data_IF_367441886081
#
_entry.id   IF_367441886081
#
_cell.length_a   1.000
_cell.length_b   1.000
_cell.length_c   1.000
_cell.angle_alpha   90.00
_cell.angle_beta   90.00
_cell.angle_gamma   90.00
#
_symmetry.space_group_name_H-M   'P 1'
#
loop_
_entity.id
_entity.type
_entity.pdbx_description
1 polymer ?
#
# COMPACT_ATOMS: atom_id res chain seq x y z
N UNK A 1 9.72 20.21 9.99
CA UNK A 1 10.26 22.01 9.08
C UNK A 1 10.56 21.38 7.53
N UNK A 2 10.16 22.18 6.74
CA UNK A 2 10.74 21.57 5.58
C UNK A 2 11.95 21.98 5.33
N UNK A 3 13.35 20.96 5.68
CA UNK A 3 14.76 21.70 5.53
C UNK A 3 14.88 22.40 4.38
N UNK A 4 15.03 23.90 5.05
CA UNK A 4 15.71 24.70 3.93
C UNK A 4 16.93 24.42 2.95
N UNK A 5 17.99 23.68 3.56
CA UNK A 5 19.19 23.50 2.69
C UNK A 5 18.71 22.47 1.26
N UNK A 6 17.65 21.36 2.13
CA UNK A 6 17.69 20.54 0.59
C UNK A 6 17.00 20.97 -0.53
N UNK A 7 16.07 22.46 0.09
CA UNK A 7 15.11 22.94 -1.55
C UNK A 7 16.20 23.99 -1.97
N UNK A 8 17.23 24.81 -1.55
CA UNK A 8 18.33 25.68 -2.05
C UNK A 8 19.25 24.63 -3.42
N UNK A 9 19.53 23.38 -3.07
CA UNK A 9 20.42 22.39 -3.43
C UNK A 9 19.29 21.69 -5.05
N UNK A 10 17.88 21.51 -4.43
CA UNK A 10 17.09 21.14 -5.64
C UNK A 10 16.60 22.62 -6.46
N UNK A 11 16.37 23.26 -6.53
CA UNK A 11 16.63 24.86 -7.14
C UNK A 11 17.47 24.93 -8.01
N UNK A 12 18.91 25.15 -7.24
CA UNK A 12 20.15 25.26 -7.64
C UNK A 12 20.74 23.99 -8.95
N UNK A 13 20.39 23.00 -8.97
CA UNK A 13 20.38 22.15 -9.57
C UNK A 13 19.25 21.96 -10.89
N UNK A 14 18.27 21.67 -10.32
CA UNK A 14 17.26 21.94 -11.37
C UNK A 14 16.77 23.26 -12.19
N UNK A 15 17.93 24.46 -11.50
CA UNK A 15 17.14 25.91 -12.24
C UNK A 15 17.20 26.15 -13.53
N UNK A 16 17.71 24.78 -14.51
CA UNK A 16 17.42 25.54 -16.42
C UNK A 16 16.24 24.38 -16.43
N UNK A 17 16.12 23.66 -15.50
CA UNK A 17 14.98 22.79 -16.12
C UNK A 17 13.39 23.73 -15.59
N UNK A 18 13.56 24.01 -14.18
CA UNK A 18 12.90 25.13 -13.82
C UNK A 18 12.44 26.13 -14.67
N UNK A 19 13.28 26.66 -15.55
CA UNK A 19 12.89 27.76 -16.49
C UNK A 19 12.09 27.08 -17.86
N UNK A 20 12.49 25.84 -18.18
CA UNK A 20 12.11 25.15 -19.38
C UNK A 20 10.63 24.71 -19.37
N UNK A 21 10.17 23.99 -17.78
CA UNK A 21 8.71 23.61 -17.42
C UNK A 21 8.16 24.21 -16.89
N UNK A 22 8.39 25.22 -15.85
CA UNK A 22 7.96 25.46 -14.48
C UNK A 22 8.24 27.29 -14.54
N UNK A 23 8.30 27.73 -15.54
CA UNK A 23 8.54 29.53 -15.38
C UNK A 23 6.91 30.14 -14.99
N UNK A 24 6.13 29.22 -14.60
CA UNK A 24 4.71 29.92 -13.92
C UNK A 24 4.35 29.59 -12.60
N UNK A 25 5.35 28.58 -12.45
CA UNK A 25 5.02 28.09 -10.66
C UNK A 25 5.83 28.88 -9.93
N UNK A 26 5.03 29.05 -9.23
CA UNK A 26 5.48 29.83 -7.86
C UNK A 26 5.88 28.45 -6.81
N UNK A 27 6.98 28.96 -5.85
CA UNK A 27 7.92 28.46 -5.14
C UNK A 27 7.39 27.26 -4.62
N UNK A 28 6.53 27.48 -3.91
CA UNK A 28 5.92 25.96 -3.51
C UNK A 28 5.23 25.01 -4.04
N UNK A 29 4.66 25.42 -5.37
CA UNK A 29 4.60 24.16 -6.81
C UNK A 29 5.64 23.68 -7.59
N UNK A 30 6.47 24.51 -7.80
CA UNK A 30 8.39 23.81 -8.69
C UNK A 30 8.54 22.72 -8.56
N UNK A 31 8.41 21.85 -7.17
CA UNK A 31 8.68 20.62 -6.85
C UNK A 31 7.68 19.82 -7.82
N UNK A 32 6.21 20.22 -7.68
CA UNK A 32 5.13 19.25 -8.04
C UNK A 32 5.17 19.52 -9.48
N UNK A 33 5.68 20.86 -10.12
CA UNK A 33 5.70 21.03 -11.69
C UNK A 33 7.20 19.88 -12.24
N UNK A 34 8.22 19.89 -11.31
CA UNK A 34 9.12 19.36 -11.62
C UNK A 34 8.81 17.66 -11.82
N UNK A 35 8.18 17.24 -10.80
CA UNK A 35 7.65 15.83 -10.90
C UNK A 35 6.72 15.31 -12.06
N UNK A 36 6.38 16.06 -12.60
CA UNK A 36 5.18 16.06 -13.79
C UNK A 36 5.66 15.97 -14.90
N UNK A 37 6.94 16.58 -15.51
CA UNK A 37 7.79 16.58 -16.14
C UNK A 37 9.19 15.70 -15.95
N UNK A 38 9.34 14.74 -15.08
CA UNK A 38 10.02 14.04 -14.78
C UNK A 38 10.87 13.30 -15.44
N UNK A 39 10.21 12.58 -16.43
CA UNK A 39 10.16 11.61 -16.95
C UNK A 39 10.22 12.12 -18.92
N UNK A 40 10.35 13.51 -19.07
CA UNK A 40 10.18 13.98 -20.48
C UNK A 40 11.69 13.84 -21.24
N UNK A 41 11.89 13.64 -22.00
CA UNK A 41 13.02 13.20 -22.76
C UNK A 41 14.04 14.83 -22.28
N UNK A 42 13.55 15.75 -22.50
CA UNK A 42 14.22 17.05 -21.96
C UNK A 42 14.47 17.27 -20.77
N UNK A 43 14.21 16.29 -20.00
CA UNK A 43 14.60 16.57 -18.49
C UNK A 43 15.94 16.18 -18.33
N UNK A 44 16.95 17.34 -18.10
CA UNK A 44 18.17 17.21 -17.53
C UNK A 44 18.19 15.79 -16.22
N UNK A 45 19.16 14.82 -16.59
CA UNK A 45 19.54 13.79 -15.91
C UNK A 45 19.67 14.02 -13.87
N UNK A 46 20.49 15.15 -14.04
CA UNK A 46 21.08 15.08 -12.72
C UNK A 46 20.08 15.53 -11.70
N UNK A 47 19.12 16.85 -12.67
CA UNK A 47 18.25 17.26 -11.95
C UNK A 47 16.99 16.38 -11.70
N UNK A 48 16.59 15.33 -12.69
CA UNK A 48 16.25 14.44 -12.52
C UNK A 48 16.11 13.25 -11.58
N UNK A 49 17.69 12.83 -10.53
CA UNK A 49 18.24 11.93 -9.57
C UNK A 49 17.89 13.17 -8.12
N UNK A 50 17.75 14.10 -8.61
CA UNK A 50 17.86 15.02 -7.53
C UNK A 50 16.11 15.12 -6.93
N UNK A 51 15.13 15.52 -8.05
CA UNK A 51 13.87 15.35 -7.91
C UNK A 51 13.74 13.95 -6.52
N UNK A 52 13.95 12.88 -7.88
CA UNK A 52 13.89 11.54 -6.98
C UNK A 52 14.11 10.94 -5.65
N UNK A 53 15.85 12.09 -5.28
CA UNK A 53 15.90 12.07 -4.08
C UNK A 53 15.19 13.16 -2.73
N UNK A 54 14.49 13.86 -3.17
CA UNK A 54 13.52 14.54 -2.71
C UNK A 54 12.22 13.74 -2.63
N UNK A 55 11.95 12.95 -3.49
CA UNK A 55 10.99 11.99 -3.44
C UNK A 55 11.21 11.01 -2.68
N UNK A 56 12.26 10.69 -2.19
CA UNK A 56 12.65 9.10 -1.18
C UNK A 56 12.50 10.01 0.16
N UNK A 57 13.26 11.24 0.28
CA UNK A 57 13.66 11.92 1.51
C UNK A 57 11.92 12.14 2.18
N UNK A 58 11.05 12.63 1.31
CA UNK A 58 9.83 13.18 1.81
C UNK A 58 8.85 11.76 1.62
N UNK A 59 9.11 10.53 1.45
CA UNK A 59 8.48 9.34 1.83
C UNK A 59 9.28 8.03 2.97
N UNK A 60 10.34 8.93 3.50
CA UNK A 60 10.39 8.46 4.51
C UNK A 60 10.30 9.13 5.62
N UNK A 61 9.94 10.14 5.86
CA UNK A 61 8.58 10.41 6.82
C UNK A 61 7.61 11.45 6.41
N UNK A 62 6.85 11.37 6.52
CA UNK A 62 5.35 12.01 6.22
C UNK A 62 5.58 13.50 7.01
N UNK A 63 6.08 14.19 7.97
CA UNK A 63 6.75 15.56 8.13
C UNK A 63 7.33 16.12 7.41
N UNK A 64 7.98 15.72 6.74
CA UNK A 64 8.94 16.41 5.44
C UNK A 64 8.57 16.37 4.17
N UNK A 65 6.99 15.89 3.99
CA UNK A 65 5.62 15.72 3.32
C UNK A 65 4.99 17.01 3.34
N UNK A 66 5.21 18.19 3.33
CA UNK A 66 3.48 19.18 3.46
C UNK A 66 2.66 18.47 2.93
N UNK A 67 2.76 18.36 1.60
CA UNK A 67 1.26 18.19 0.95
C UNK A 67 0.74 17.13 1.24
N UNK A 68 1.02 15.72 1.88
CA UNK A 68 0.35 14.40 2.76
C UNK A 68 0.35 15.01 3.93
N UNK A 69 1.04 15.59 4.52
CA UNK A 69 0.49 16.14 5.76
C UNK A 69 -0.57 17.03 5.98
N UNK A 70 -1.31 18.09 4.95
CA UNK A 70 -1.83 18.65 4.97
C UNK A 70 -3.34 17.82 4.21
N UNK A 71 -3.38 17.32 3.61
CA UNK A 71 -4.33 16.28 3.47
C UNK A 71 -4.90 15.38 4.15
N UNK A 72 -3.78 14.43 4.62
CA UNK A 72 -4.21 13.73 5.53
C UNK A 72 -4.34 13.64 7.29
N UNK A 73 -4.20 15.24 7.36
CA UNK A 73 -4.02 15.91 8.69
C UNK A 73 -5.29 15.43 9.52
N UNK A 74 -6.31 14.76 9.09
CA UNK A 74 -7.46 14.23 10.17
C UNK A 74 -6.42 12.52 10.05
N UNK A 75 -7.02 12.12 9.35
CA UNK A 75 -6.22 10.39 9.02
C UNK A 75 -4.95 10.04 9.93
N UNK A 76 -4.11 10.60 9.47
CA UNK A 76 -2.57 10.01 10.35
C UNK A 76 -3.24 9.95 12.27
N UNK A 77 -3.68 11.00 12.46
CA UNK A 77 -3.63 10.58 14.22
C UNK A 77 -4.92 9.59 14.68
N UNK A 78 -6.04 9.59 13.09
CA UNK A 78 -7.06 8.82 13.54
C UNK A 78 -6.22 6.90 13.42
N UNK A 79 -5.69 6.72 12.38
CA UNK A 79 -5.89 5.77 11.78
C UNK A 79 -4.07 5.04 12.17
N UNK A 80 -3.07 6.11 12.66
CA UNK A 80 -1.58 5.81 12.64
C UNK A 80 -1.15 6.00 13.80
N UNK A 81 -1.89 6.28 14.97
CA UNK A 81 -1.38 6.67 16.51
C UNK A 81 -0.43 5.78 17.07
N UNK A 82 -0.67 4.56 16.64
CA UNK A 82 -0.08 3.65 17.53
C UNK A 82 1.94 3.85 17.07
N UNK A 83 1.93 4.04 15.60
CA UNK A 83 3.16 4.18 14.82
C UNK A 83 4.10 5.63 15.49
N UNK A 84 3.24 6.73 15.77
CA UNK A 84 3.33 7.66 16.00
C UNK A 84 3.54 7.82 18.03
N UNK A 85 3.22 6.81 18.84
CA UNK A 85 3.15 6.64 19.77
C UNK A 85 4.76 5.62 20.26
N UNK A 86 4.70 4.82 19.20
CA UNK A 86 6.09 4.06 19.15
C UNK A 86 7.10 4.61 19.25
N UNK A 87 7.13 5.59 18.48
CA UNK A 87 8.54 6.77 18.13
C UNK A 87 8.60 7.79 19.24
N UNK A 88 9.60 7.64 19.09
CA UNK A 88 10.76 8.08 20.11
C UNK A 88 10.52 9.86 19.33
N UNK A 89 10.67 10.65 19.56
CA UNK A 89 10.01 12.70 18.83
C UNK A 89 11.45 12.70 17.52
N UNK A 90 12.53 12.24 18.19
CA UNK A 90 13.48 12.37 17.20
C UNK A 90 13.96 11.17 16.04
N UNK A 91 13.76 10.15 16.29
CA UNK A 91 13.82 8.89 15.31
C UNK A 91 12.85 9.44 13.64
N UNK A 92 13.39 9.04 12.81
CA UNK A 92 13.31 8.93 11.88
C UNK A 92 11.87 7.55 11.47
N UNK A 93 11.12 8.13 10.91
CA UNK A 93 9.42 7.16 11.20
C UNK A 93 9.63 5.88 10.04
N UNK A 94 10.78 6.21 9.83
CA UNK A 94 11.35 4.93 8.04
C UNK A 94 10.33 4.62 6.54
N UNK A 95 8.99 5.79 7.16
CA UNK A 95 7.93 5.79 5.79
C UNK A 95 6.90 4.47 6.37
N UNK A 96 6.49 4.16 7.56
CA UNK A 96 5.92 3.58 8.74
C UNK A 96 4.42 4.06 8.28
N UNK A 97 4.29 5.35 8.48
CA UNK A 97 3.37 6.24 8.58
C UNK A 97 2.62 6.42 7.22
N UNK A 98 3.46 6.45 6.39
CA UNK A 98 3.11 6.37 4.83
C UNK A 98 2.60 4.55 4.08
N UNK A 99 3.38 3.84 4.71
CA UNK A 99 2.94 2.16 4.93
C UNK A 99 1.29 1.98 5.17
N UNK A 100 1.02 2.61 6.60
CA UNK A 100 -0.17 2.43 7.02
C UNK A 100 -1.01 3.30 6.57
N UNK A 101 -1.03 4.50 5.84
CA UNK A 101 -1.89 5.25 4.35
C UNK A 101 -2.15 4.09 3.79
N UNK A 102 -1.23 3.62 3.04
CA UNK A 102 -1.39 3.05 1.99
C UNK A 102 -2.07 1.72 2.33
N UNK A 103 -2.28 1.24 3.21
CA UNK A 103 -3.24 0.34 3.65
C UNK A 103 -4.47 0.64 4.23
N UNK A 104 -4.77 1.87 4.61
CA UNK A 104 -6.00 2.11 4.55
C UNK A 104 -6.56 2.83 3.30
N UNK A 105 -5.71 3.06 2.68
CA UNK A 105 -6.43 3.91 0.92
C UNK A 105 -7.12 2.22 0.59
N UNK A 106 -6.11 1.11 0.73
CA UNK A 106 -6.73 -0.47 0.23
C UNK A 106 -8.07 -0.33 0.96
N UNK A 107 -8.27 -0.61 2.29
CA UNK A 107 -9.66 -0.59 3.10
C UNK A 107 -10.36 0.10 2.38
N UNK A 108 -10.50 1.28 1.57
CA UNK A 108 -11.06 2.62 1.17
C UNK A 108 -11.75 3.69 2.63
N UNK A 109 -10.72 3.76 3.77
CA UNK A 109 -11.03 4.05 4.93
C UNK A 109 -10.48 5.82 5.38
N UNK A 110 -9.90 5.98 3.95
CA UNK A 110 -9.06 7.65 4.38
C UNK A 110 -10.34 8.93 3.70
N UNK A 111 -9.96 9.57 3.86
CA UNK A 111 -10.80 11.21 3.56
C UNK A 111 -10.45 11.12 2.59
N UNK A 112 -11.04 11.71 1.40
CA UNK A 112 -10.90 12.16 -0.33
C UNK A 112 -9.74 12.82 -0.31
N UNK A 113 -9.56 13.79 0.58
CA UNK A 113 -8.00 14.73 0.01
C UNK A 113 -7.09 13.77 0.46
N UNK A 114 -6.90 13.25 1.62
CA UNK A 114 -5.70 12.05 1.91
C UNK A 114 -5.79 10.69 0.79
N UNK A 115 -7.17 10.33 0.37
CA UNK A 115 -7.30 8.90 -0.65
C UNK A 115 -6.47 9.56 -1.74
N UNK A 116 -6.88 10.97 -2.56
CA UNK A 116 -6.15 11.60 -3.51
C UNK A 116 -4.59 11.56 -3.58
N UNK A 117 -3.96 12.22 -1.94
CA UNK A 117 -2.62 12.30 -1.95
C UNK A 117 -1.81 11.03 -1.78
N UNK A 118 -2.49 9.65 -1.09
CA UNK A 118 -1.93 8.48 -1.18
C UNK A 118 -1.59 7.54 -2.40
N UNK A 119 -2.76 8.28 -3.94
CA UNK A 119 -2.80 7.29 -4.76
C UNK A 119 -1.93 7.64 -5.58
N UNK A 120 -1.35 9.37 -5.36
CA UNK A 120 -0.16 9.68 -5.85
C UNK A 120 0.98 9.20 -5.59
N UNK A 121 0.93 8.71 -4.07
CA UNK A 121 2.01 8.24 -3.01
C UNK A 121 2.26 7.01 -4.01
N UNK A 122 1.22 5.89 -4.17
CA UNK A 122 1.30 4.53 -4.57
C UNK A 122 1.56 4.46 -6.19
N UNK A 123 1.45 5.38 -7.39
CA UNK A 123 1.61 5.41 -8.54
C UNK A 123 2.86 5.90 -8.75
N UNK A 124 3.69 6.51 -7.62
CA UNK A 124 5.04 7.42 -7.82
C UNK A 124 6.15 5.87 -7.53
N UNK A 125 5.13 5.47 -6.08
CA UNK A 125 5.98 3.97 -5.84
C UNK A 125 5.94 2.91 -6.62
N UNK A 126 4.70 2.49 -7.60
CA UNK A 126 4.44 1.83 -8.43
C UNK A 126 5.31 1.86 -9.60
N UNK A 127 5.83 2.87 -9.94
CA UNK A 127 6.72 3.13 -11.08
C UNK A 127 8.02 3.36 -10.65
N UNK A 128 8.77 3.50 -9.52
CA UNK A 128 9.99 3.64 -8.84
C UNK A 128 9.90 3.10 -7.36
N UNK A 129 10.30 1.74 -7.14
CA UNK A 129 10.08 0.77 -6.24
C UNK A 129 11.14 1.78 -4.82
N UNK A 130 11.98 2.49 -5.15
CA UNK A 130 13.20 3.22 -4.44
C UNK A 130 12.14 4.23 -3.64
N UNK A 131 10.81 4.58 -4.04
CA UNK A 131 10.24 5.77 -3.47
C UNK A 131 9.15 4.84 -2.61
N UNK A 132 9.49 3.70 -2.63
CA UNK A 132 8.90 3.27 -1.12
C UNK A 132 9.94 2.56 -0.27
N UNK A 133 10.10 3.23 0.88
CA UNK A 133 11.02 2.91 2.13
C UNK A 133 10.87 1.83 2.60
N UNK A 134 9.54 0.85 2.69
CA UNK A 134 9.51 0.27 3.52
C UNK A 134 9.94 -0.76 2.67
N UNK A 135 9.11 -1.28 1.32
CA UNK A 135 10.12 -2.01 0.44
C UNK A 135 11.19 -2.28 0.46
N UNK A 136 11.85 -1.21 0.29
CA UNK A 136 13.21 -0.86 -0.05
C UNK A 136 13.66 -1.50 1.33
N UNK A 137 13.66 -1.19 2.50
CA UNK A 137 14.24 -2.15 3.65
C UNK A 137 13.76 -3.30 4.12
N UNK A 138 12.64 -4.00 3.43
CA UNK A 138 12.45 -5.27 3.71
C UNK A 138 12.96 -6.10 2.38
N UNK A 139 13.21 -5.72 1.47
CA UNK A 139 13.08 -6.30 -0.11
C UNK A 139 14.78 -6.21 -0.85
N UNK A 140 15.20 -5.77 0.25
CA UNK A 140 16.66 -4.69 -0.52
C UNK A 140 17.78 -6.35 -0.93
N UNK A 141 17.42 -7.34 -0.11
CA UNK A 141 18.28 -9.22 -0.86
C UNK A 141 17.44 -9.62 -1.63
N UNK A 142 16.04 -9.37 -1.78
CA UNK A 142 15.33 -10.08 -3.16
C UNK A 142 15.46 -9.58 -4.36
N UNK A 143 14.76 -8.34 -4.08
CA UNK A 143 15.56 -7.40 -5.02
C UNK A 143 16.68 -7.76 -6.17
N UNK A 144 17.71 -7.59 -5.39
CA UNK A 144 19.56 -7.75 -5.49
C UNK A 144 19.56 -9.48 -6.16
N UNK A 145 18.93 -10.62 -5.39
CA UNK A 145 18.74 -11.91 -5.33
C UNK A 145 17.86 -12.57 -6.83
N UNK A 146 16.40 -11.54 -6.84
CA UNK A 146 15.34 -12.04 -8.17
C UNK A 146 15.32 -11.43 -9.13
N UNK A 147 15.52 -10.14 -8.81
CA UNK A 147 15.08 -8.92 -9.61
C UNK A 147 16.35 -7.76 -10.33
N UNK A 148 17.53 -8.00 -10.32
CA UNK A 148 19.13 -7.67 -10.40
C UNK A 148 19.04 -7.01 -11.63
N UNK A 149 18.42 -7.61 -12.72
CA UNK A 149 18.53 -7.22 -14.08
C UNK A 149 17.53 -5.82 -14.24
N UNK A 150 16.27 -6.04 -13.84
CA UNK A 150 15.20 -5.00 -13.90
C UNK A 150 15.71 -3.88 -12.87
N UNK A 151 16.39 -4.19 -11.55
CA UNK A 151 17.03 -2.85 -10.74
C UNK A 151 18.66 -2.54 -11.79
N UNK A 152 19.19 -3.10 -12.43
CA UNK A 152 20.26 -2.24 -13.01
C UNK A 152 19.47 -1.45 -14.39
N UNK A 153 18.87 -1.59 -14.96
CA UNK A 153 17.91 -0.66 -16.22
C UNK A 153 18.01 0.46 -15.46
N UNK A 154 17.91 0.58 -14.09
CA UNK A 154 17.65 1.77 -13.41
C UNK A 154 16.01 2.74 -14.16
N UNK A 155 15.21 1.85 -14.85
CA UNK A 155 14.20 2.66 -15.38
C UNK A 155 12.95 2.63 -14.32
N UNK A 156 12.06 3.99 -14.77
CA UNK A 156 10.84 4.03 -13.98
C UNK A 156 9.78 3.57 -14.53
N UNK A 157 9.62 2.30 -14.82
CA UNK A 157 8.94 1.45 -15.49
C UNK A 157 8.10 0.63 -14.38
N UNK A 158 8.82 0.25 -12.82
CA UNK A 158 7.53 -0.69 -12.67
C UNK A 158 8.37 -1.97 -12.75
N UNK A 159 9.38 -2.29 -13.41
CA UNK A 159 9.61 -3.37 -13.81
C UNK A 159 10.12 -4.40 -12.13
N UNK A 160 10.88 -3.75 -11.25
CA UNK A 160 10.97 -4.22 -10.04
C UNK A 160 10.08 -4.77 -9.18
N UNK A 161 9.17 -3.94 -9.22
CA UNK A 161 7.73 -4.48 -8.26
C UNK A 161 6.99 -5.59 -9.31
N UNK A 162 6.98 -5.25 -10.65
CA UNK A 162 6.02 -6.67 -11.49
C UNK A 162 7.07 -8.16 -10.98
N UNK A 163 8.77 -7.65 -11.16
CA UNK A 163 9.36 -9.00 -10.70
C UNK A 163 9.06 -9.65 -9.30
N UNK A 164 8.96 -8.46 -8.48
CA UNK A 164 8.57 -9.04 -7.26
C UNK A 164 7.30 -9.80 -6.80
N UNK A 165 6.03 -9.29 -7.84
CA UNK A 165 5.08 -10.14 -7.69
C UNK A 165 5.14 -11.33 -8.39
N UNK A 166 5.61 -11.72 -9.33
CA UNK A 166 5.79 -12.75 -10.75
C UNK A 166 6.84 -13.63 -9.12
N UNK A 167 7.38 -13.44 -8.50
CA UNK A 167 8.06 -14.07 -7.54
C UNK A 167 7.88 -14.23 -6.69
N UNK A 168 6.61 -13.92 -6.11
CA UNK A 168 5.97 -13.92 -4.43
C UNK A 168 6.22 -15.17 -3.91
N UNK A 169 6.14 -16.26 -4.36
CA UNK A 169 6.38 -17.72 -3.94
C UNK A 169 7.99 -18.17 -3.60
N UNK A 170 8.75 -17.32 -4.26
CA UNK A 170 10.28 -17.48 -4.34
C UNK A 170 10.87 -16.89 -3.01
N UNK A 171 10.39 -15.30 -2.62
CA UNK A 171 10.86 -14.55 -2.06
C UNK A 171 10.62 -15.36 -0.23
N UNK A 172 12.07 -15.12 0.79
CA UNK A 172 12.42 -15.95 1.95
C UNK A 172 12.17 -15.06 3.07
N UNK A 173 12.41 -13.92 2.51
CA UNK A 173 12.08 -13.27 3.88
C UNK A 173 10.98 -12.91 4.07
N UNK A 174 10.69 -12.49 5.19
CA UNK A 174 8.88 -13.02 5.26
C UNK A 174 8.38 -11.16 5.41
N UNK A 175 9.95 -10.14 5.88
CA UNK A 175 9.01 -8.86 5.71
C UNK A 175 9.21 -8.05 4.66
N UNK A 176 10.21 -9.13 3.74
CA UNK A 176 9.71 -8.56 1.32
C UNK A 176 8.16 -9.00 1.34
N UNK A 177 7.99 -10.47 1.50
CA UNK A 177 7.12 -11.33 0.89
C UNK A 177 5.80 -10.33 1.92
N UNK A 178 5.61 -9.82 3.32
CA UNK A 178 4.73 -9.01 3.28
C UNK A 178 4.38 -7.72 2.89
N UNK A 179 5.62 -7.10 2.40
CA UNK A 179 5.28 -5.99 1.73
C UNK A 179 5.00 -6.23 0.24
N UNK A 180 4.96 -7.04 -0.37
CA UNK A 180 4.73 -7.15 -1.61
C UNK A 180 3.22 -8.17 -1.85
N UNK A 181 2.90 -8.57 -0.70
CA UNK A 181 1.21 -8.80 -0.45
C UNK A 181 0.51 -7.64 -0.20
N UNK A 182 0.99 -6.76 0.66
CA UNK A 182 0.69 -5.56 1.11
C UNK A 182 0.52 -4.08 -0.49
N UNK A 183 1.59 -4.23 -1.47
CA UNK A 183 1.61 -4.18 -2.64
C UNK A 183 0.60 -5.13 -3.38
N UNK A 184 0.07 -5.89 -3.56
CA UNK A 184 -0.97 -6.91 -3.84
C UNK A 184 -2.14 -6.42 -3.50
N UNK A 185 -2.58 -5.69 -2.47
CA UNK A 185 -3.80 -5.35 -1.60
C UNK A 185 -4.14 -4.03 -2.19
N UNK A 186 -3.05 -3.11 -1.52
CA UNK A 186 -3.21 -1.55 -2.19
C UNK A 186 -3.39 -2.13 -3.64
N UNK A 187 -2.81 -2.25 -5.00
CA UNK A 187 -2.95 -2.49 -6.36
C UNK A 187 -4.10 -3.44 -7.02
N UNK A 188 -4.95 -3.49 -6.33
CA UNK A 188 -6.46 -3.92 -6.35
C UNK A 188 -7.47 -3.17 -5.75
N UNK A 189 -7.03 -2.33 -4.90
CA UNK A 189 -7.64 -1.22 -4.57
C UNK A 189 -8.27 -0.47 -5.71
N UNK A 190 -7.69 0.31 -6.69
CA UNK A 190 -7.82 0.94 -7.94
C UNK A 190 -6.97 0.81 -9.06
N UNK A 191 -7.20 0.70 -9.96
CA UNK A 191 -6.42 0.64 -11.10
C UNK A 191 -5.57 1.72 -11.67
N UNK A 192 -5.59 2.62 -11.23
CA UNK A 192 -4.42 3.96 -11.20
C UNK A 192 -3.05 3.53 -10.07
N UNK A 193 -3.52 2.47 -9.28
CA UNK A 193 -2.58 2.42 -8.75
C UNK A 193 -1.64 1.23 -9.22
N UNK A 194 -1.98 0.77 -10.47
CA UNK A 194 -1.34 -0.23 -11.12
C UNK A 194 -1.09 0.46 -12.19
N UNK A 195 -0.09 1.56 -12.55
CA UNK A 195 -0.02 1.94 -13.81
C UNK A 195 0.37 0.83 -15.29
N UNK A 196 0.95 -0.54 -14.71
CA UNK A 196 1.36 -1.80 -15.73
C UNK A 196 0.01 -1.90 -16.62
N UNK A 197 -0.79 -2.51 -15.01
CA UNK A 197 -2.06 -2.87 -15.75
C UNK A 197 -2.92 -1.95 -16.09
N UNK A 198 -3.03 -0.59 -15.87
CA UNK A 198 -3.62 0.71 -16.47
C UNK A 198 -2.98 0.70 -17.80
N UNK A 199 -1.92 0.83 -17.86
CA UNK A 199 -1.55 0.76 -19.31
C UNK A 199 -2.04 -0.16 -20.35
N UNK A 200 -1.67 -1.50 -19.71
CA UNK A 200 -2.55 -2.34 -20.73
C UNK A 200 -3.63 -2.28 -21.02
N UNK A 201 -4.49 -1.85 -19.82
CA UNK A 201 -5.72 -1.63 -20.33
C UNK A 201 -6.68 -0.66 -20.68
N UNK A 202 -5.95 0.72 -21.23
CA UNK A 202 -6.02 1.68 -21.13
C UNK A 202 -7.48 2.32 -22.58
N UNK A 203 -6.78 0.72 -23.56
CA UNK A 203 -8.09 1.12 -24.74
C UNK A 203 -9.26 0.64 -23.79
N UNK A 204 -9.26 -0.39 -23.00
CA UNK A 204 -10.57 -1.22 -22.47
C UNK A 204 -11.24 -0.23 -21.65
N UNK A 205 -10.35 0.72 -20.75
CA UNK A 205 -11.17 1.55 -20.01
C UNK A 205 -11.80 2.65 -20.86
N UNK A 206 -11.28 3.08 -21.65
CA UNK A 206 -11.99 4.05 -22.32
C UNK A 206 -13.08 3.34 -23.73
N UNK A 207 -13.21 2.35 -24.02
CA UNK A 207 -14.25 1.78 -24.87
C UNK A 207 -15.34 1.37 -23.84
N UNK A 208 -15.09 -0.22 -22.73
CA UNK A 208 -16.10 -0.79 -22.46
C UNK A 208 -16.57 -0.04 -20.78
N UNK A 209 -15.91 1.10 -20.35
CA UNK A 209 -15.69 1.52 -19.12
C UNK A 209 -15.33 3.05 -19.12
N UNK A 210 -16.08 3.15 -19.80
CA UNK A 210 -15.91 5.02 -20.39
C UNK A 210 -16.93 5.54 -19.65
N UNK A 211 -17.94 5.12 -19.21
CA UNK A 211 -18.66 6.23 -18.07
C UNK A 211 -19.00 5.60 -16.85
N UNK A 212 -17.28 5.35 -16.40
CA UNK A 212 -17.55 4.68 -15.10
C UNK A 212 -16.67 5.56 -14.69
N UNK A 213 -16.85 6.87 -13.93
CA UNK A 213 -16.05 7.56 -13.77
C UNK A 213 -14.73 7.25 -12.89
N UNK A 214 -13.75 7.69 -12.93
CA UNK A 214 -12.31 7.53 -11.95
C UNK A 214 -12.25 7.07 -10.94
N UNK A 215 -11.40 6.26 -9.61
CA UNK A 215 -11.24 6.25 -8.33
C UNK A 215 -11.89 5.19 -7.87
N UNK A 216 -11.66 5.18 -6.61
CA UNK A 216 -12.88 4.10 -5.53
C UNK A 216 -12.77 2.62 -6.18
N UNK A 217 -12.04 2.40 -7.22
CA UNK A 217 -11.60 1.36 -8.05
C UNK A 217 -12.47 0.36 -8.97
N UNK A 218 -14.04 1.28 -9.29
CA UNK A 218 -14.89 1.32 -9.94
C UNK A 218 -14.75 1.14 -11.58
N UNK A 219 -13.25 1.50 -12.23
CA UNK A 219 -12.95 1.07 -13.15
C UNK A 219 -12.17 -0.01 -13.17
N UNK A 220 -11.37 -0.51 -11.99
CA UNK A 220 -10.95 -1.73 -11.55
C UNK A 220 -12.30 -2.88 -11.60
N UNK A 221 -13.32 -2.43 -10.82
CA UNK A 221 -14.36 -3.58 -11.05
C UNK A 221 -15.27 -3.73 -12.20
N UNK A 222 -15.27 -2.50 -12.65
CA UNK A 222 -15.60 -2.77 -14.34
C UNK A 222 -14.79 -3.72 -15.52
N UNK A 223 -13.23 -3.69 -15.05
CA UNK A 223 -12.65 -4.16 -15.96
C UNK A 223 -12.81 -5.75 -15.57
N UNK A 224 -12.94 -5.82 -14.15
CA UNK A 224 -13.06 -7.61 -13.78
C UNK A 224 -14.72 -8.28 -14.09
N UNK A 225 -15.58 -7.62 -14.04
CA UNK A 225 -16.95 -7.47 -14.78
C UNK A 225 -16.80 -8.18 -16.17
N UNK A 226 -16.54 -7.32 -16.97
CA UNK A 226 -16.15 -7.67 -18.22
C UNK A 226 -15.21 -8.57 -18.57
N UNK A 227 -14.21 -9.31 -17.61
CA UNK A 227 -13.37 -10.21 -17.84
C UNK A 227 -14.28 -11.41 -18.02
N UNK A 228 -15.70 -11.42 -17.01
CA UNK A 228 -16.18 -12.42 -17.28
C UNK A 228 -17.36 -12.60 -17.80
N UNK A 229 -18.05 -11.23 -18.46
CA UNK A 229 -18.64 -11.53 -19.36
C UNK A 229 -18.53 -11.87 -20.63
N UNK A 230 -18.67 -12.89 -20.96
CA UNK A 230 -18.83 -13.96 -22.53
C UNK A 230 -18.27 -13.58 -24.14
N UNK A 231 -19.36 -11.93 -23.43
CA UNK A 231 -19.87 -10.86 -24.84
C UNK A 231 -18.75 -10.29 -24.98
N UNK A 232 -18.50 -9.27 -24.36
CA UNK A 232 -17.32 -8.09 -23.94
C UNK A 232 -15.52 -9.04 -24.32
N UNK A 233 -15.31 -8.63 -25.02
CA UNK A 233 -13.67 -9.18 -25.82
C UNK A 233 -12.76 -7.75 -25.15
N UNK A 234 -12.01 -8.33 -24.17
CA UNK A 234 -11.12 -7.14 -23.43
C UNK A 234 -9.49 -7.39 -24.60
N UNK A 235 -9.02 -6.39 -24.86
CA UNK A 235 -7.91 -6.67 -25.82
C UNK A 235 -7.10 -7.36 -24.81
N UNK A 236 -6.11 -8.07 -25.77
CA UNK A 236 -5.14 -9.68 -25.52
C UNK A 236 -4.35 -9.09 -24.09
N UNK A 237 -3.66 -7.83 -24.28
CA UNK A 237 -2.89 -7.61 -22.95
C UNK A 237 -3.29 -7.41 -21.79
N UNK A 238 -4.57 -6.76 -21.46
CA UNK A 238 -5.10 -6.35 -21.34
C UNK A 238 -5.52 -7.16 -19.88
N UNK A 239 -6.25 -8.36 -21.08
CA UNK A 239 -6.82 -9.61 -20.35
C UNK A 239 -6.29 -10.24 -19.59
N UNK A 240 -4.79 -10.82 -20.29
CA UNK A 240 -3.65 -11.38 -19.67
C UNK A 240 -3.15 -10.80 -18.41
N UNK A 241 -2.80 -9.54 -18.45
CA UNK A 241 -2.18 -8.94 -17.19
C UNK A 241 -3.57 -9.07 -15.93
N UNK A 242 -4.68 -8.38 -16.45
CA UNK A 242 -6.20 -8.30 -15.67
C UNK A 242 -5.98 -10.18 -14.85
N UNK A 243 -6.01 -11.03 -15.63
CA UNK A 243 -5.94 -12.40 -14.89
C UNK A 243 -5.03 -12.98 -13.90
N UNK A 244 -3.73 -12.86 -14.83
CA UNK A 244 -2.30 -12.69 -13.61
C UNK A 244 -2.67 -11.79 -12.46
N UNK A 245 -3.38 -10.71 -12.24
CA UNK A 245 -3.34 -10.14 -11.25
C UNK A 245 -4.56 -10.84 -9.86
N UNK A 246 -5.75 -11.61 -10.79
CA UNK A 246 -6.95 -11.90 -10.20
C UNK A 246 -6.32 -13.30 -9.46
N UNK A 247 -5.30 -13.75 -10.06
CA UNK A 247 -4.66 -15.19 -9.46
C UNK A 247 -3.23 -14.97 -8.47
N UNK A 248 -2.93 -13.54 -8.67
CA UNK A 248 -2.27 -12.77 -7.18
C UNK A 248 -3.22 -12.55 -6.08
N UNK A 249 -4.00 -11.68 -6.56
CA UNK A 249 -4.72 -11.12 -5.42
C UNK A 249 -5.50 -12.25 -4.70
N UNK A 250 -6.06 -13.45 -5.42
CA UNK A 250 -6.25 -14.86 -5.00
C UNK A 250 -5.49 -15.16 -4.00
N UNK A 251 -4.34 -15.79 -4.44
CA UNK A 251 -3.36 -16.16 -3.53
C UNK A 251 -2.87 -15.40 -2.41
N UNK A 252 -3.08 -14.28 -2.66
CA UNK A 252 -2.57 -13.33 -1.51
C UNK A 252 -3.59 -13.24 -0.38
N UNK A 253 -4.92 -13.53 -0.66
CA UNK A 253 -6.12 -13.65 0.04
C UNK A 253 -5.87 -14.68 0.91
N UNK A 254 -5.36 -15.81 0.46
CA UNK A 254 -5.34 -17.00 1.24
C UNK A 254 -3.99 -16.79 2.10
N UNK A 255 -2.88 -15.90 1.91
CA UNK A 255 -1.73 -16.31 2.43
C UNK A 255 -1.67 -14.65 3.75
N UNK A 256 -2.30 -13.77 3.50
CA UNK A 256 -2.31 -12.55 4.33
C UNK A 256 -2.75 -12.98 5.69
N UNK A 257 -1.91 -12.29 6.50
CA UNK A 257 -2.43 -12.65 8.50
C UNK A 257 -3.31 -12.10 8.60
N UNK A 258 -4.18 -12.85 9.54
CA UNK A 258 -5.26 -12.67 10.25
C UNK A 258 -4.68 -11.32 11.05
N UNK A 259 -5.40 -10.14 10.66
CA UNK A 259 -5.29 -8.92 11.46
C UNK A 259 -6.50 -8.62 12.03
N UNK A 260 -7.72 -9.44 12.18
CA UNK A 260 -8.51 -8.96 13.26
C UNK A 260 -9.32 -10.75 13.48
N UNK A 261 -10.68 -10.52 14.23
CA UNK A 261 -11.07 -11.68 14.32
C UNK A 261 -12.10 -12.20 13.23
N UNK A 262 -12.29 -11.03 12.79
CA UNK A 262 -13.32 -11.55 11.08
C UNK A 262 -12.54 -12.67 10.10
N UNK A 263 -11.28 -11.87 10.25
CA UNK A 263 -10.07 -12.99 8.95
C UNK A 263 -9.96 -14.15 9.96
N UNK A 264 -9.72 -13.75 10.80
CA UNK A 264 -9.13 -15.23 11.89
C UNK A 264 -10.43 -16.26 11.48
N UNK A 265 -11.99 -15.72 11.70
CA UNK A 265 -12.86 -16.49 11.52
C UNK A 265 -12.89 -17.13 9.76
N UNK A 266 -12.74 -16.13 9.05
CA UNK A 266 -12.50 -16.75 7.62
C UNK A 266 -11.15 -17.85 7.53
N UNK A 267 -10.47 -17.66 7.79
CA UNK A 267 -9.19 -18.25 7.27
C UNK A 267 -9.39 -19.74 8.55
N UNK A 268 -9.85 -19.80 9.76
CA UNK A 268 -10.32 -21.09 9.91
C UNK A 268 -11.33 -21.72 8.90
N UNK A 269 -12.14 -21.28 9.33
CA UNK A 269 -13.33 -21.86 8.11
C UNK A 269 -12.91 -22.47 6.64
N UNK A 270 -12.10 -21.24 6.19
CA UNK A 270 -11.24 -21.70 4.89
C UNK A 270 -10.27 -23.04 4.97
N UNK A 271 -9.86 -23.61 6.37
CA UNK A 271 -8.73 -24.44 6.62
C UNK A 271 -9.22 -25.59 6.49
N UNK A 272 -8.37 -26.68 5.61
CA UNK A 272 -8.66 -28.37 5.67
C UNK A 272 -9.42 -28.78 7.04
N UNK A 273 -8.40 -28.31 7.63
CA UNK A 273 -8.63 -28.89 9.57
C UNK A 273 -9.97 -28.15 9.95
N UNK A 274 -10.71 -27.35 9.45
CA UNK A 274 -11.94 -26.52 10.12
C UNK A 274 -12.98 -27.17 11.22
N UNK A 275 -12.93 -28.46 11.13
CA UNK A 275 -13.76 -28.89 11.97
C UNK A 275 -12.93 -28.99 13.31
N UNK A 276 -11.62 -29.48 13.13
CA UNK A 276 -10.58 -29.87 14.78
C UNK A 276 -10.60 -28.67 15.19
N UNK A 277 -10.39 -27.85 14.68
CA UNK A 277 -10.37 -26.17 15.11
C UNK A 277 -11.40 -25.76 15.85
N UNK A 278 -12.48 -26.05 15.13
CA UNK A 278 -13.80 -25.43 15.93
C UNK A 278 -14.08 -25.85 16.97
N UNK A 279 -13.97 -27.57 17.17
CA UNK A 279 -13.79 -28.92 18.27
C UNK A 279 -13.28 -27.97 19.35
N UNK A 280 -12.20 -27.90 19.20
CA UNK A 280 -11.05 -27.15 20.11
C UNK A 280 -11.34 -26.16 20.60
N UNK A 281 -11.85 -24.94 20.06
CA UNK A 281 -12.74 -23.75 20.16
C UNK A 281 -13.65 -23.98 21.09
N UNK A 282 -14.61 -24.74 20.92
CA UNK A 282 -15.45 -25.34 21.38
C UNK A 282 -15.44 -26.02 23.04
N UNK A 283 -14.87 -26.67 22.79
CA UNK A 283 -14.30 -27.22 24.01
C UNK A 283 -13.45 -26.37 24.90
N UNK A 284 -12.57 -25.79 24.51
CA UNK A 284 -12.18 -24.33 25.59
C UNK A 284 -13.12 -23.89 25.93
N UNK A 285 -13.99 -22.87 24.49
CA UNK A 285 -15.02 -22.06 25.85
C UNK A 285 -16.13 -22.85 26.75
N UNK A 286 -16.24 -24.51 26.45
CA UNK A 286 -16.85 -25.35 27.53
C UNK A 286 -16.51 -25.21 28.75
N UNK A 287 -15.34 -25.41 28.60
CA UNK A 287 -14.35 -25.27 30.70
C UNK A 287 -14.40 -24.26 30.85
N UNK A 288 -14.11 -23.17 30.02
CA UNK A 288 -14.18 -21.51 30.73
C UNK A 288 -15.44 -21.24 31.41
N UNK A 289 -16.40 -21.50 30.16
CA UNK A 289 -17.93 -21.85 30.77
C UNK A 289 -17.96 -22.41 32.31
N UNK A 290 -17.68 -23.45 32.30
CA UNK A 290 -18.15 -24.99 33.41
C UNK A 290 -16.80 -24.13 34.75
N UNK A 291 -15.92 -23.16 34.50
CA UNK A 291 -15.01 -22.83 35.33
C UNK A 291 -15.55 -21.63 35.90
N UNK A 292 -16.26 -20.88 35.30
CA UNK A 292 -16.90 -19.67 35.77
C UNK A 292 -18.04 -19.97 36.66
N UNK A 293 -19.31 -20.79 36.52
CA UNK A 293 -19.69 -21.41 37.07
C UNK A 293 -20.15 -21.41 38.57
N UNK A 294 -18.69 -23.11 38.49
CA UNK A 294 -18.26 -23.15 39.43
C UNK A 294 -17.44 -21.91 40.54
N UNK A 295 -16.57 -21.31 39.89
CA UNK A 295 -15.99 -19.71 40.63
C UNK A 295 -16.99 -19.36 40.73
N UNK A 296 -18.15 -19.06 40.68
CA UNK A 296 -19.20 -18.41 40.77
C UNK A 296 -20.48 -18.77 42.05
N UNK A 297 -20.49 -20.21 41.66
CA UNK A 297 -21.32 -20.75 42.96
C UNK A 297 -20.42 -20.88 44.12
N UNK A 298 -19.42 -21.00 44.66
CA UNK A 298 -18.11 -21.17 45.31
C UNK A 298 -18.38 -19.45 45.91
N UNK A 299 -17.89 -18.37 45.10
CA UNK A 299 -18.03 -17.30 45.67
C UNK A 299 -19.50 -16.50 46.15
N UNK A 300 -20.23 -17.05 45.41
CA UNK A 300 -21.84 -16.91 46.32
C UNK A 300 -21.88 -17.60 47.79
N UNK A 301 -21.42 -19.22 47.76
CA UNK A 301 -21.56 -19.33 48.58
C UNK A 301 -20.95 -18.66 50.08
N UNK A 302 -19.39 -18.83 49.83
CA UNK A 302 -18.57 -17.78 50.32
C UNK A 302 -19.34 -16.39 51.11
N UNK A 303 -19.89 -15.84 50.66
CA UNK A 303 -20.45 -14.72 50.87
C UNK A 303 -21.87 -15.02 51.83
N UNK A 304 -22.66 -16.00 51.45
CA UNK A 304 -23.52 -16.23 52.33
C UNK A 304 -22.96 -16.59 53.67
N UNK A 305 -21.91 -17.37 54.03
CA UNK A 305 -21.80 -17.59 55.37
C UNK A 305 -20.98 -16.57 56.17
N UNK A 306 -20.10 -15.47 55.21
CA UNK A 306 -19.82 -13.84 55.73
C UNK A 306 -20.89 -13.19 55.90
N UNK A 307 -21.95 -13.51 55.91
CA UNK A 307 -23.46 -12.20 55.97
C UNK A 307 -24.23 -12.71 56.86
N UNK A 308 -23.72 -14.18 57.46
CA UNK A 308 -25.07 -15.25 58.47
C UNK A 308 -23.77 -15.27 59.38
N UNK A 309 -23.08 -14.46 59.78
CA UNK A 309 -21.91 -14.03 60.72
C UNK A 309 -21.96 -12.79 61.47
#
# INVERSE_FOLDING_TARGET
MADPELDYQLMRVCKPMIRRFCSESEGKNILQCLKQNKNSELMDPKCKQMITKRQITQNTDYRLNPVLRKACKADIPKFCQSILSSAASDTELEGQVISCLKLKYADQRLSPDCEDQVQIILQESALDYRLDPQLQLQCTHEISRLCAEEAAAQEQTGQVEECLKVNLLKIKQEGCKKEVLNMLKESKADIFVDPVLHTACALDIKHQCAAIPPGKGRQMSCLMEALQDKRVRLQPECKKRLQDRIDMWSYAAKVAPAEGFSDLAVQVMTSPSKNYILTVIGVGVALLFLMGLLCGRVTKRVTQELKNR
#
